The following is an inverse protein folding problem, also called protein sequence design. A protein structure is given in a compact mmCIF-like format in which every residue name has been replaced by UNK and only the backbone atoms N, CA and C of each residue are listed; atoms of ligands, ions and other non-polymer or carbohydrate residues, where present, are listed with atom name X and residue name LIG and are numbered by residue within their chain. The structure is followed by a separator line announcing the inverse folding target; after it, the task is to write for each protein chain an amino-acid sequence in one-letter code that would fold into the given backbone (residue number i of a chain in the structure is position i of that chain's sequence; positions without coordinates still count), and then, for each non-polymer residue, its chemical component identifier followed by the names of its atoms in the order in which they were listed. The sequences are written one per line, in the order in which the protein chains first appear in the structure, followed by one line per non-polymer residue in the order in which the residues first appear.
data_IF_489411390172
#
_entry.id   IF_489411390172
#
_cell.length_a   1.000
_cell.length_b   1.000
_cell.length_c   1.000
_cell.angle_alpha   90.00
_cell.angle_beta   90.00
_cell.angle_gamma   90.00
#
_symmetry.space_group_name_H-M   'P 1'
#
loop_
_entity.id
_entity.type
_entity.pdbx_description
1 polymer ?
#
# COMPACT_ATOMS: atom_id res chain seq x y z
N UNK A 1 -14.83 -29.20 -10.02
CA UNK A 1 -14.50 -30.10 -8.92
C UNK A 1 -13.27 -28.65 -8.13
N UNK A 2 -13.22 -28.10 -7.84
CA UNK A 2 -12.00 -27.35 -6.59
C UNK A 2 -11.52 -28.34 -5.82
N UNK A 3 -10.43 -28.98 -6.26
CA UNK A 3 -9.20 -29.67 -5.40
C UNK A 3 -8.90 -28.89 -4.30
N UNK A 4 -9.50 -28.81 -3.07
CA UNK A 4 -8.84 -28.04 -2.04
C UNK A 4 -7.84 -29.07 -1.62
N UNK A 5 -6.85 -29.26 -2.14
CA UNK A 5 -5.64 -30.00 -1.32
C UNK A 5 -4.45 -28.73 -1.48
N UNK A 6 -4.78 -27.86 -0.59
CA UNK A 6 -4.15 -26.83 -0.02
C UNK A 6 -2.66 -27.51 0.47
N UNK A 7 -1.81 -27.23 -0.38
CA UNK A 7 -0.10 -27.79 -0.18
C UNK A 7 0.34 -26.59 1.01
N UNK A 8 1.13 -26.64 1.34
CA UNK A 8 1.75 -26.23 2.03
C UNK A 8 2.81 -24.83 1.39
N UNK A 9 2.83 -24.98 0.05
CA UNK A 9 3.44 -23.96 -0.79
C UNK A 9 2.50 -23.40 -1.10
N UNK A 10 1.39 -23.74 -1.38
CA UNK A 10 0.59 -22.55 -1.62
C UNK A 10 0.16 -21.75 -0.65
N UNK A 11 -0.36 -22.26 0.59
CA UNK A 11 0.43 -21.23 2.22
C UNK A 11 1.51 -20.36 1.94
N UNK A 12 2.84 -20.81 1.86
CA UNK A 12 3.65 -20.04 1.44
C UNK A 12 3.34 -18.29 0.46
N UNK A 13 3.30 -19.01 -0.34
CA UNK A 13 2.93 -18.39 -1.57
C UNK A 13 2.10 -17.22 -1.35
N UNK A 14 0.78 -17.45 -0.63
CA UNK A 14 -0.05 -16.58 -0.24
C UNK A 14 0.16 -15.41 0.87
N UNK A 15 0.95 -15.94 2.21
CA UNK A 15 1.45 -15.68 2.72
C UNK A 15 2.23 -14.18 2.45
N UNK A 16 3.29 -14.49 1.37
CA UNK A 16 4.28 -13.57 0.65
C UNK A 16 3.35 -12.49 -0.12
N UNK A 17 1.83 -12.63 -0.84
CA UNK A 17 1.21 -11.88 -1.07
C UNK A 17 0.70 -11.02 -0.55
N UNK A 18 0.05 -11.87 1.17
CA UNK A 18 -0.45 -10.94 1.53
C UNK A 18 0.61 -10.16 2.87
N UNK A 19 1.68 -9.85 2.67
CA UNK A 19 3.10 -9.38 3.50
C UNK A 19 2.93 -7.93 2.49
N UNK A 20 2.77 -8.51 0.86
CA UNK A 20 3.03 -7.17 0.17
C UNK A 20 2.13 -6.15 0.35
N UNK A 21 0.93 -6.74 -0.03
CA UNK A 21 -0.74 -6.22 -0.02
C UNK A 21 -0.76 -5.31 1.24
N UNK A 22 -0.82 -6.17 2.53
CA UNK A 22 -0.67 -5.72 3.95
C UNK A 22 0.30 -4.26 3.77
N UNK A 23 1.55 -4.09 3.60
CA UNK A 23 2.17 -3.44 3.61
C UNK A 23 2.02 -1.94 2.86
N UNK A 24 1.45 -2.04 1.74
CA UNK A 24 1.11 -1.59 1.38
C UNK A 24 -0.32 -0.70 1.72
N UNK A 25 -1.42 -1.51 1.83
CA UNK A 25 -2.69 -0.97 2.32
C UNK A 25 -2.35 0.01 3.82
N UNK A 26 -1.33 -0.67 4.94
CA UNK A 26 -0.78 0.39 5.37
C UNK A 26 -0.54 1.41 5.68
N UNK A 27 0.05 1.77 4.27
CA UNK A 27 0.64 2.98 3.72
C UNK A 27 0.01 3.99 2.67
N UNK A 28 -0.76 3.13 1.89
CA UNK A 28 -1.30 3.96 0.84
C UNK A 28 -2.40 4.75 1.49
N UNK A 29 -2.21 6.12 1.12
CA UNK A 29 -3.37 7.27 1.68
C UNK A 29 -4.80 6.65 1.63
N UNK A 30 -5.37 6.28 1.01
CA UNK A 30 -6.76 5.86 0.72
C UNK A 30 -7.34 4.86 2.34
N UNK A 31 -6.13 3.89 2.55
CA UNK A 31 -6.71 2.96 3.76
C UNK A 31 -6.06 3.31 4.83
N UNK A 32 -5.00 4.38 4.98
CA UNK A 32 -4.00 4.44 6.27
C UNK A 32 -4.46 5.49 6.95
N UNK A 33 -6.17 6.07 6.51
CA UNK A 33 -6.54 6.90 7.55
C UNK A 33 -6.45 6.02 8.71
N UNK A 34 -6.39 7.22 9.90
CA UNK A 34 -6.52 7.16 11.48
C UNK A 34 -7.42 6.66 11.94
N UNK A 35 -8.43 6.83 11.34
CA UNK A 35 -10.01 6.62 11.82
C UNK A 35 -10.34 4.79 11.49
N UNK A 36 -9.64 4.30 10.70
CA UNK A 36 -9.79 3.18 10.32
C UNK A 36 -9.43 2.08 11.04
N UNK A 37 -9.89 1.52 12.06
CA UNK A 37 -9.44 0.15 12.90
C UNK A 37 -8.64 -0.45 12.18
N UNK A 38 -7.39 -0.83 12.45
CA UNK A 38 -6.05 -1.81 11.96
C UNK A 38 -7.25 -3.30 11.51
N UNK A 39 -8.44 -3.48 12.56
CA UNK A 39 -9.21 -5.03 12.24
C UNK A 39 -9.21 -4.83 10.54
N UNK A 40 -9.86 -3.56 10.05
CA UNK A 40 -10.98 -3.44 8.79
C UNK A 40 -9.37 -3.25 7.54
N UNK A 41 -8.27 -2.85 7.72
CA UNK A 41 -7.15 -2.64 7.02
C UNK A 41 -7.13 -4.02 6.91
N UNK A 42 -6.55 -5.49 8.13
CA UNK A 42 -6.05 -6.69 7.92
C UNK A 42 -6.69 -7.16 6.96
N UNK A 43 -8.43 -6.77 7.53
CA UNK A 43 -9.29 -8.04 6.46
C UNK A 43 -9.31 -7.05 4.98
N UNK A 44 -9.15 -5.98 5.02
CA UNK A 44 -9.04 -5.24 3.32
C UNK A 44 -7.59 -6.10 2.58
N UNK A 45 -7.03 -6.26 3.29
CA UNK A 45 -5.72 -6.88 2.98
C UNK A 45 -5.46 -8.21 2.51
N UNK A 46 -6.62 -9.22 3.75
CA UNK A 46 -6.70 -10.50 3.59
C UNK A 46 -7.33 -10.65 1.82
N UNK A 47 -8.45 -10.05 1.99
CA UNK A 47 -9.28 -9.97 0.53
C UNK A 47 -8.48 -9.77 -0.31
N UNK A 48 -7.88 -8.49 -0.44
CA UNK A 48 -6.85 -8.29 -1.31
C UNK A 48 -6.64 -9.13 -2.05
N UNK A 49 -5.61 -9.72 -0.97
CA UNK A 49 -4.33 -10.94 -1.38
C UNK A 49 -5.33 -12.17 -1.83
N UNK A 50 -6.47 -12.64 -1.10
CA UNK A 50 -7.16 -13.76 -1.73
C UNK A 50 -7.79 -13.58 -3.10
N UNK A 51 -8.29 -12.21 -3.61
CA UNK A 51 -8.22 -12.42 -4.66
C UNK A 51 -7.18 -12.14 -5.93
N UNK A 52 -6.05 -11.86 -5.31
CA UNK A 52 -4.97 -12.08 -6.21
C UNK A 52 -4.18 -13.68 -6.42
N UNK A 53 -4.55 -14.23 -5.34
CA UNK A 53 -3.79 -15.36 -5.25
C UNK A 53 -5.15 -16.22 -6.15
N UNK A 54 -6.03 -15.78 -6.51
CA UNK A 54 -6.88 -16.75 -7.80
C UNK A 54 -6.92 -16.20 -8.76
N UNK A 55 -6.17 -15.08 -9.45
CA UNK A 55 -5.63 -14.76 -10.44
C UNK A 55 -4.04 -14.94 -10.39
N UNK A 56 -3.44 -14.66 -9.66
CA UNK A 56 -1.72 -14.95 -10.05
C UNK A 56 -1.64 -16.37 -9.79
N UNK A 57 -1.33 -17.39 -10.84
CA UNK A 57 -0.87 -18.76 -10.96
C UNK A 57 0.25 -18.74 -10.43
N UNK A 58 0.27 -19.66 -9.23
CA UNK A 58 1.37 -19.80 -8.40
C UNK A 58 2.45 -20.32 -9.66
N UNK A 59 3.49 -19.25 -10.04
CA UNK A 59 4.90 -20.01 -10.45
C UNK A 59 5.87 -20.46 -9.68
N UNK A 60 6.34 -21.58 -10.05
CA UNK A 60 7.35 -23.15 -9.16
C UNK A 60 7.28 -22.47 -7.81
N UNK A 61 7.22 -23.35 -6.71
CA UNK A 61 7.21 -23.25 -5.60
C UNK A 61 8.72 -22.11 -5.24
N UNK A 62 7.96 -21.50 -4.14
CA UNK A 62 9.42 -20.44 -3.57
C UNK A 62 10.72 -21.78 -3.35
N UNK A 63 11.74 -21.85 -3.66
CA UNK A 63 12.93 -22.65 -3.03
C UNK A 63 14.06 -22.07 -2.41
N UNK A 64 13.73 -21.78 -1.24
CA UNK A 64 14.68 -21.67 -0.30
C UNK A 64 15.36 -22.79 0.96
N UNK A 65 16.80 -22.35 0.93
CA UNK A 65 17.25 -23.48 1.96
C UNK A 65 17.41 -23.66 2.86
N UNK A 66 16.89 -22.53 3.85
CA UNK A 66 16.99 -21.92 5.52
C UNK A 66 15.91 -21.28 5.79
N UNK A 67 15.46 -20.75 7.05
CA UNK A 67 14.42 -20.13 7.16
C UNK A 67 14.94 -18.90 7.33
N UNK A 68 15.88 -18.58 7.21
CA UNK A 68 16.84 -16.97 6.81
C UNK A 68 16.47 -16.41 5.11
N UNK A 69 17.07 -17.12 4.50
CA UNK A 69 16.37 -17.25 3.07
C UNK A 69 15.01 -16.70 2.89
N UNK A 70 14.30 -17.65 3.75
CA UNK A 70 12.73 -17.57 3.43
C UNK A 70 11.87 -16.00 4.57
N UNK A 71 12.69 -15.63 4.92
CA UNK A 71 13.22 -14.08 6.26
C UNK A 71 13.47 -13.22 5.54
N UNK A 72 14.47 -13.12 4.37
CA UNK A 72 14.65 -12.07 3.49
C UNK A 72 14.05 -12.32 2.21
N UNK A 73 13.05 -13.15 1.37
CA UNK A 73 12.55 -13.12 0.79
C UNK A 73 11.18 -12.40 1.58
N UNK A 74 10.29 -12.66 2.36
CA UNK A 74 9.59 -11.73 3.38
C UNK A 74 9.70 -10.24 3.10
N UNK A 75 11.29 -10.01 3.91
CA UNK A 75 11.36 -8.76 3.67
C UNK A 75 11.52 -7.99 2.35
N UNK A 76 11.82 -8.61 1.53
CA UNK A 76 11.61 -7.74 0.20
C UNK A 76 10.43 -7.75 -0.66
N UNK A 77 9.69 -8.92 -0.21
CA UNK A 77 8.06 -8.58 -0.66
C UNK A 77 7.35 -7.35 0.14
N UNK A 78 7.68 -7.51 1.79
CA UNK A 78 7.26 -5.62 2.59
C UNK A 78 8.13 -4.71 1.71
N UNK A 79 8.57 -4.60 1.59
CA UNK A 79 9.74 -3.71 0.77
C UNK A 79 9.00 -3.00 -0.29
N UNK A 80 8.82 -3.86 -1.17
CA UNK A 80 7.84 -3.88 -2.03
C UNK A 80 6.80 -3.01 -2.21
N UNK A 81 5.66 -3.42 -1.40
CA UNK A 81 4.52 -2.92 -0.70
C UNK A 81 4.81 -1.44 -0.29
N UNK A 82 5.86 -1.60 0.81
CA UNK A 82 5.94 -0.58 1.08
C UNK A 82 6.08 0.49 0.34
N UNK A 83 7.08 0.82 -0.53
CA UNK A 83 7.95 1.04 -2.13
C UNK A 83 6.42 1.84 -2.52
N UNK A 84 5.66 1.16 -2.96
CA UNK A 84 4.55 1.56 -3.79
C UNK A 84 3.22 2.33 -2.82
N UNK A 85 3.11 1.60 -1.94
CA UNK A 85 2.29 2.74 -0.97
C UNK A 85 2.64 3.85 -0.33
N UNK A 86 4.02 4.15 -0.15
CA UNK A 86 5.12 5.28 0.23
C UNK A 86 4.63 6.08 -1.17
N UNK A 87 5.11 5.56 -2.70
CA UNK A 87 5.04 6.24 -3.79
C UNK A 87 3.33 7.20 -4.15
N UNK A 88 2.27 6.18 -3.78
CA UNK A 88 0.93 6.96 -3.30
C UNK A 88 0.73 7.59 -2.27
N UNK A 89 1.50 7.72 -1.43
CA UNK A 89 1.42 8.85 -0.03
C UNK A 89 2.24 10.05 -0.54
N UNK A 90 3.38 9.72 -1.43
CA UNK A 90 3.86 11.11 -1.60
C UNK A 90 2.91 11.45 -2.41
N UNK A 91 2.26 11.40 -3.25
CA UNK A 91 1.48 12.31 -4.78
C UNK A 91 0.23 13.13 -3.52
N UNK A 92 -0.27 12.42 -2.22
CA UNK A 92 -0.90 13.41 -2.03
C UNK A 92 -0.44 13.97 -0.86
N UNK A 93 0.89 13.28 -0.14
CA UNK A 93 1.55 14.93 0.45
C UNK A 93 1.99 16.19 -0.20
N UNK A 94 2.50 16.18 -1.69
CA UNK A 94 2.51 17.17 -2.46
C UNK A 94 1.51 18.18 -2.17
N UNK A 95 -0.54 17.63 -2.02
CA UNK A 95 -1.01 18.62 -2.45
C UNK A 95 -1.54 19.09 -0.63
N UNK A 96 -1.24 18.06 0.05
CA UNK A 96 -1.44 18.79 1.43
C UNK A 96 -0.45 20.60 1.45
N UNK A 97 1.22 20.16 1.10
CA UNK A 97 2.28 21.11 0.91
C UNK A 97 1.76 22.29 0.38
N UNK A 98 0.86 21.63 -0.99
CA UNK A 98 0.98 22.81 -2.13
C UNK A 98 -0.37 23.85 -1.32
N UNK A 99 -1.29 23.34 -0.58
CA UNK A 99 -2.47 24.37 0.79
C UNK A 99 -1.14 24.67 1.64
N UNK A 100 -0.40 24.16 2.01
CA UNK A 100 0.43 25.00 3.27
C UNK A 100 0.70 26.02 2.70
N UNK A 101 1.69 26.04 1.35
CA UNK A 101 2.22 27.35 1.16
C UNK A 101 0.78 28.34 0.46
N UNK A 102 0.02 28.02 0.36
CA UNK A 102 -1.21 29.03 0.15
C UNK A 102 -1.57 29.55 1.04
N UNK A 103 -1.82 29.09 2.42
CA UNK A 103 -2.17 29.35 3.84
C UNK A 103 -0.83 30.35 4.11
N UNK A 104 0.43 30.35 3.60
CA UNK A 104 1.48 31.39 3.65
C UNK A 104 0.98 31.99 2.97
N UNK A 105 1.05 32.25 2.05
CA UNK A 105 0.77 33.72 0.85
C UNK A 105 -0.56 34.55 1.19
N UNK A 106 -1.61 33.68 1.54
CA UNK A 106 -2.80 34.89 2.11
C UNK A 106 -2.64 34.84 3.79
N UNK A 107 -1.55 34.76 4.97
CA UNK A 107 -1.37 35.08 6.02
C UNK A 107 -2.01 34.07 6.62
N UNK A 108 -2.97 33.11 6.58
CA UNK A 108 -3.58 32.29 7.12
C UNK A 108 -2.82 31.49 8.09
N UNK A 109 -1.20 31.04 7.59
CA UNK A 109 -0.48 30.09 8.59
C UNK A 109 -0.37 30.12 9.86
N UNK A 110 -0.76 31.00 10.50
CA UNK A 110 -0.53 31.02 12.05
C UNK A 110 -2.13 30.02 12.53
N UNK A 111 -2.95 29.90 11.80
CA UNK A 111 -4.15 28.88 11.62
C UNK A 111 -3.85 27.44 11.92
N UNK A 112 -3.39 26.58 12.45
CA UNK A 112 -3.34 25.46 12.46
C UNK A 112 -4.40 24.78 12.54
N UNK A 113 -5.00 23.60 12.25
CA UNK A 113 -5.65 22.67 13.05
C UNK A 113 -5.09 21.25 12.60
N UNK A 114 -6.15 20.78 13.49
CA UNK A 114 -5.82 19.26 13.71
C UNK A 114 -6.39 18.68 12.65
N UNK A 115 -5.90 17.68 11.79
CA UNK A 115 -6.60 17.06 10.77
C UNK A 115 -7.10 15.65 11.73
N UNK A 116 -8.71 15.61 12.23
CA UNK A 116 -9.11 14.18 12.63
C UNK A 116 -8.87 12.96 12.02
N UNK A 117 -8.28 13.03 10.52
CA UNK A 117 -8.39 11.94 10.18
C UNK A 117 -6.47 11.42 9.77
N UNK A 118 -5.75 12.19 9.85
CA UNK A 118 -4.43 11.89 10.06
C UNK A 118 -3.57 11.87 11.58
N UNK A 119 -4.27 12.97 12.18
CA UNK A 119 -3.96 13.65 13.42
C UNK A 119 -2.07 14.09 13.48
N UNK A 120 -2.42 14.44 12.54
CA UNK A 120 -1.42 15.85 12.05
C UNK A 120 -1.84 17.19 12.18
N UNK A 121 -0.91 18.11 12.33
CA UNK A 121 -1.18 19.41 12.55
C UNK A 121 -0.73 20.04 11.16
N UNK A 122 -1.96 20.44 10.34
CA UNK A 122 -2.07 21.05 9.03
C UNK A 122 -2.59 22.49 8.86
N UNK A 123 -3.02 22.87 7.46
CA UNK A 123 -3.23 24.06 7.28
C UNK A 123 -4.70 24.09 7.39
N UNK A 124 -5.14 25.40 6.94
CA UNK A 124 -6.64 25.32 6.58
C UNK A 124 -6.80 24.61 5.21
N UNK A 125 -5.88 25.11 3.98
CA UNK A 125 -6.24 25.19 3.14
C UNK A 125 -5.51 23.65 2.59
N UNK A 126 -4.37 22.86 2.97
CA UNK A 126 -3.64 21.65 3.42
C UNK A 126 -4.99 21.37 3.69
N UNK A 127 -5.59 20.92 4.67
CA UNK A 127 -6.53 20.04 5.17
C UNK A 127 -8.12 19.90 4.15
N UNK A 128 -8.46 21.40 3.41
CA UNK A 128 -9.41 21.39 2.37
C UNK A 128 -9.24 20.85 0.84
N UNK A 129 -7.63 20.72 0.76
CA UNK A 129 -7.24 19.99 -0.54
C UNK A 129 -6.91 18.74 -0.29
N UNK A 130 -6.66 18.26 0.91
CA UNK A 130 -6.87 16.75 1.10
C UNK A 130 -7.87 15.97 1.13
N UNK A 131 -8.97 16.81 1.29
CA UNK A 131 -10.63 15.81 1.74
C UNK A 131 -10.63 16.19 -0.03
N UNK A 132 -11.03 17.54 -0.84
CA UNK A 132 -11.05 17.14 -2.29
C UNK A 132 -10.28 16.38 -2.91
N UNK A 133 -8.80 16.12 -2.87
CA UNK A 133 -8.74 14.61 -3.71
C UNK A 133 -9.15 13.62 -3.14
N UNK A 134 -9.39 13.01 -1.82
CA UNK A 134 -9.94 11.92 -1.31
C UNK A 134 -11.10 12.23 -2.20
N UNK A 135 -12.26 12.82 -1.88
CA UNK A 135 -13.40 12.90 -2.95
C UNK A 135 -13.27 12.71 -4.00
N UNK A 136 -12.20 13.33 -5.15
CA UNK A 136 -11.88 12.94 -6.57
C UNK A 136 -11.47 11.79 -6.79
N UNK A 137 -10.51 11.12 -5.77
CA UNK A 137 -10.00 10.26 -5.77
C UNK A 137 -11.41 8.89 -6.08
N UNK A 138 -12.17 9.14 -5.44
CA UNK A 138 -13.17 8.31 -4.95
C UNK A 138 -14.24 8.17 -6.20
N UNK A 139 -14.54 9.50 -6.67
CA UNK A 139 -15.78 9.88 -7.57
C UNK A 139 -15.13 9.45 -8.77
N UNK A 140 -13.86 9.71 -9.38
CA UNK A 140 -12.99 9.34 -10.39
C UNK A 140 -13.07 7.33 -10.68
N UNK A 141 -12.80 6.98 -9.49
CA UNK A 141 -12.45 5.65 -9.51
C UNK A 141 -11.41 5.20 -9.44
N UNK A 142 -10.43 6.38 -9.45
CA UNK A 142 -8.92 6.27 -9.41
C UNK A 142 -8.61 5.46 -8.08
N UNK A 143 -9.20 4.95 -6.95
CA UNK A 143 -8.31 3.71 -6.24
C UNK A 143 -8.57 2.55 -6.84
N UNK A 144 -9.09 1.87 -8.29
CA UNK A 144 -9.15 1.19 -8.98
C UNK A 144 -7.35 1.27 -9.33
N UNK A 145 -7.09 2.03 -10.13
CA UNK A 145 -5.71 2.21 -10.52
C UNK A 145 -4.67 2.13 -9.69
N UNK A 146 -5.16 2.30 -8.28
CA UNK A 146 -4.06 1.90 -6.81
C UNK A 146 -4.12 0.87 -6.74
N UNK A 147 -5.18 -0.18 -6.82
CA UNK A 147 -5.06 -1.24 -6.71
C UNK A 147 -4.83 -2.17 -8.24
N UNK A 148 -4.85 -1.84 -8.99
CA UNK A 148 -4.18 -2.39 -10.49
C UNK A 148 -2.60 -2.11 -10.14
N UNK A 149 -2.04 -1.05 -9.88
CA UNK A 149 -0.57 -1.12 -9.89
C UNK A 149 -0.34 -1.62 -8.94
N UNK A 150 -0.98 -2.15 -7.60
CA UNK A 150 -0.38 -3.54 -6.78
C UNK A 150 -0.27 -4.59 -7.57
N UNK A 151 -1.70 -4.69 -8.34
CA UNK A 151 -1.62 -5.97 -9.00
C UNK A 151 -0.48 -6.36 -10.18
N UNK A 152 -0.37 -4.79 -10.74
CA UNK A 152 0.93 -5.15 -11.59
C UNK A 152 2.35 -5.12 -11.28
N UNK A 153 2.36 -4.38 -10.08
CA UNK A 153 3.62 -4.95 -9.08
C UNK A 153 4.07 -6.66 -9.23
N UNK A 154 3.03 -7.34 -9.26
CA UNK A 154 3.69 -8.65 -9.06
C UNK A 154 3.93 -9.01 -10.53
N UNK A 155 3.55 -8.82 -11.92
CA UNK A 155 4.03 -8.80 -13.00
C UNK A 155 5.19 -8.25 -13.46
N UNK A 156 5.76 -7.39 -12.96
CA UNK A 156 7.15 -6.73 -13.15
C UNK A 156 7.97 -7.29 -12.35
N UNK A 157 7.65 -7.58 -11.04
CA UNK A 157 8.66 -8.19 -9.55
C UNK A 157 7.51 -9.72 -9.11
N UNK A 158 8.07 -10.46 -9.87
CA UNK A 158 7.43 -11.54 -9.61
C UNK A 158 7.96 -11.76 -7.99
N UNK A 159 6.82 -12.79 -7.43
CA UNK A 159 7.20 -13.22 -5.98
C UNK A 159 8.85 -14.19 -6.05
N UNK A 160 9.44 -13.17 -4.89
CA UNK A 160 10.93 -13.36 -4.87
C UNK A 160 11.73 -13.46 -5.69
N UNK A 161 11.39 -12.15 -7.04
CA UNK A 161 11.81 -12.12 -7.64
C UNK A 161 12.27 -10.34 -7.41
N UNK A 162 12.29 -9.87 -6.36
CA UNK A 162 12.95 -8.35 -6.33
C UNK A 162 15.12 -8.69 -5.91
N UNK A 163 15.63 -8.48 -6.84
CA UNK A 163 16.83 -8.26 -7.37
C UNK A 163 17.11 -7.24 -6.00
N UNK A 164 17.67 -7.07 -5.26
CA UNK A 164 18.41 -5.78 -4.91
C UNK A 164 20.34 -5.72 -4.73
N UNK A 165 20.31 -5.45 -6.00
CA UNK A 165 21.97 -5.24 -6.63
C UNK A 165 22.26 -4.39 -5.88
N UNK A 166 23.18 -4.97 -4.78
CA UNK A 166 24.27 -4.27 -4.40
C UNK A 166 25.09 -3.91 -5.85
N UNK A 167 25.81 -2.99 -6.40
CA UNK A 167 26.42 -2.68 -7.19
C UNK A 167 27.85 -2.30 -6.26
N UNK A 168 29.18 -3.32 -5.99
CA UNK A 168 30.05 -2.53 -5.73
C UNK A 168 31.15 -2.10 -6.54
#
# INVERSE_FOLDING_TARGET
MVDLSFSLMDLEYFLLIFVRVSCFVFIAPFFSMQNTPRTVRIAISFFTAMLLYTVLTPSAGVVYDSVVSYAVIVAKEALTGLLIGFAANICTAIVNFAGSVADMETGLSMVTLLDPATREQTTISGALYQYVIMMMLIASGMYRYLLGALADSFLLIPVNGAVIRSEN
#
